data_IF_313380833783
#
_entry.id   IF_313380833783
#
_cell.length_a   1.000
_cell.length_b   1.000
_cell.length_c   1.000
_cell.angle_alpha   90.00
_cell.angle_beta   90.00
_cell.angle_gamma   90.00
#
_symmetry.space_group_name_H-M   'P 1'
#
loop_
_entity.id
_entity.type
_entity.pdbx_description
1 polymer ?
#
# COMPACT_ATOMS: atom_id res chain seq x y z
N UNK A 1 61.12 -8.92 -41.20
CA UNK A 1 61.40 -8.91 -43.39
C UNK A 1 60.47 -10.49 -43.01
N UNK A 2 59.36 -10.64 -44.13
CA UNK A 2 58.48 -11.71 -44.71
C UNK A 2 57.12 -10.66 -43.93
N UNK A 3 55.99 -10.62 -45.26
CA UNK A 3 56.16 -10.73 -46.76
C UNK A 3 55.01 -10.62 -47.03
N UNK A 4 54.40 -9.54 -48.35
CA UNK A 4 53.73 -9.27 -48.88
C UNK A 4 52.51 -10.29 -49.91
N UNK A 5 51.41 -10.34 -49.86
CA UNK A 5 50.64 -11.46 -50.37
C UNK A 5 50.58 -11.38 -52.17
N UNK A 6 50.63 -12.50 -52.78
CA UNK A 6 50.31 -12.72 -54.48
C UNK A 6 48.73 -12.22 -54.79
N UNK A 7 48.58 -11.36 -55.79
CA UNK A 7 47.03 -10.92 -55.74
C UNK A 7 46.57 -11.60 -56.58
N UNK A 8 45.30 -12.03 -57.00
CA UNK A 8 44.53 -12.93 -57.99
C UNK A 8 44.44 -12.03 -58.91
N UNK A 9 44.09 -12.37 -60.15
CA UNK A 9 44.09 -11.42 -61.52
C UNK A 9 42.28 -11.54 -61.86
N UNK A 10 41.90 -10.32 -62.55
CA UNK A 10 40.54 -10.33 -62.54
C UNK A 10 39.85 -11.12 -63.89
N UNK A 11 40.73 -11.51 -64.07
CA UNK A 11 40.11 -12.74 -65.34
C UNK A 11 39.43 -14.30 -65.19
N UNK A 12 39.93 -14.72 -63.80
CA UNK A 12 39.19 -15.79 -62.90
C UNK A 12 37.76 -15.69 -62.55
N UNK A 13 37.02 -14.63 -61.98
CA UNK A 13 35.50 -13.75 -61.76
C UNK A 13 34.34 -13.94 -62.89
N UNK A 14 35.30 -13.85 -64.25
CA UNK A 14 33.64 -14.01 -65.38
C UNK A 14 33.43 -15.14 -65.76
N UNK A 15 34.57 -16.27 -65.56
CA UNK A 15 34.35 -17.82 -66.25
C UNK A 15 33.78 -18.56 -64.93
N UNK A 16 33.51 -18.04 -63.61
CA UNK A 16 32.47 -18.70 -62.96
C UNK A 16 31.25 -18.33 -62.62
N UNK A 17 30.90 -16.75 -63.13
CA UNK A 17 29.83 -16.17 -63.44
C UNK A 17 28.86 -16.33 -64.45
N UNK A 18 29.71 -16.97 -65.53
CA UNK A 18 29.23 -17.36 -66.50
C UNK A 18 28.60 -18.71 -66.93
N UNK A 19 29.19 -20.12 -65.93
CA UNK A 19 29.29 -21.24 -65.96
C UNK A 19 27.14 -21.11 -64.74
N UNK A 20 27.44 -20.32 -63.92
CA UNK A 20 26.40 -20.07 -63.08
C UNK A 20 24.86 -19.90 -63.72
N UNK A 21 25.05 -19.16 -65.03
CA UNK A 21 23.51 -18.62 -65.96
C UNK A 21 23.78 -19.48 -66.81
N UNK A 22 23.65 -20.74 -66.73
CA UNK A 22 23.74 -21.31 -67.79
C UNK A 22 23.14 -22.89 -67.19
N UNK A 23 22.57 -22.70 -65.87
CA UNK A 23 22.39 -23.88 -65.19
C UNK A 23 20.76 -23.88 -64.06
N UNK A 24 20.26 -22.59 -64.49
CA UNK A 24 18.96 -22.54 -63.91
C UNK A 24 17.73 -23.39 -64.77
N UNK A 25 17.94 -24.32 -64.74
CA UNK A 25 17.05 -25.70 -64.28
C UNK A 25 16.02 -25.23 -63.35
N UNK A 26 14.29 -24.93 -63.61
CA UNK A 26 13.50 -24.53 -63.17
C UNK A 26 13.14 -25.67 -62.42
N UNK A 27 13.85 -25.98 -61.17
CA UNK A 27 13.14 -27.26 -60.13
C UNK A 27 11.75 -26.28 -59.32
N UNK A 28 10.75 -26.85 -59.41
CA UNK A 28 9.97 -25.94 -58.80
C UNK A 28 10.06 -26.46 -57.42
N UNK A 29 10.55 -25.50 -56.37
CA UNK A 29 10.82 -26.17 -55.01
C UNK A 29 9.35 -26.24 -54.50
N UNK A 30 8.28 -27.06 -54.87
CA UNK A 30 7.42 -27.44 -54.21
C UNK A 30 7.76 -27.57 -52.59
N UNK A 31 8.31 -27.26 -51.82
CA UNK A 31 8.21 -27.02 -50.41
C UNK A 31 6.73 -26.72 -50.27
N UNK A 32 5.87 -27.32 -49.68
CA UNK A 32 4.77 -27.12 -48.57
C UNK A 32 5.21 -26.02 -48.04
N UNK A 33 5.22 -24.98 -48.09
CA UNK A 33 5.24 -23.85 -47.03
C UNK A 33 3.82 -23.83 -45.87
N UNK A 34 3.84 -24.91 -44.95
CA UNK A 34 2.90 -24.64 -44.44
C UNK A 34 2.52 -23.55 -43.41
N UNK A 35 1.62 -22.93 -43.91
CA UNK A 35 1.52 -21.72 -43.51
C UNK A 35 1.53 -21.75 -41.61
N UNK A 36 2.50 -21.23 -41.18
CA UNK A 36 2.63 -20.93 -39.76
C UNK A 36 0.39 -20.79 -39.21
N UNK A 37 0.23 -21.73 -38.16
CA UNK A 37 -1.40 -21.24 -38.11
C UNK A 37 -0.92 -20.17 -37.22
N UNK A 38 -1.56 -19.35 -37.51
CA UNK A 38 -1.52 -17.83 -36.73
C UNK A 38 -2.19 -18.60 -35.20
N UNK A 39 -1.25 -18.80 -34.13
CA UNK A 39 -1.18 -19.26 -32.59
C UNK A 39 -2.37 -18.13 -32.55
N UNK A 40 -3.01 -18.63 -32.26
CA UNK A 40 -4.38 -17.38 -31.45
C UNK A 40 -3.80 -17.25 -29.83
N UNK A 41 -3.27 -16.35 -30.20
CA UNK A 41 -2.74 -15.73 -29.45
C UNK A 41 -3.61 -15.10 -27.68
N UNK A 42 -3.44 -14.91 -26.71
CA UNK A 42 -4.30 -14.95 -25.52
C UNK A 42 -4.07 -14.01 -24.79
N UNK A 43 -4.94 -13.27 -23.72
CA UNK A 43 -4.78 -11.92 -22.98
C UNK A 43 -4.88 -12.36 -21.72
N UNK A 44 -4.77 -11.78 -20.85
CA UNK A 44 -4.93 -11.98 -19.43
C UNK A 44 -5.07 -10.50 -19.19
N UNK A 45 -6.16 -10.36 -18.25
CA UNK A 45 -6.62 -8.50 -18.23
C UNK A 45 -7.06 -8.95 -16.29
N UNK A 46 -6.09 -8.10 -15.37
CA UNK A 46 -5.96 -7.74 -14.12
C UNK A 46 -6.63 -5.99 -14.19
N UNK A 47 -7.54 -6.24 -12.69
CA UNK A 47 -7.64 -5.35 -12.25
C UNK A 47 -7.72 -4.97 -10.81
N UNK A 48 -6.74 -3.90 -10.13
CA UNK A 48 -6.38 -3.38 -8.98
C UNK A 48 -6.75 -2.55 -8.16
N UNK A 49 -7.28 -2.69 -7.14
CA UNK A 49 -8.61 -2.28 -6.29
C UNK A 49 -8.08 -2.63 -5.04
N UNK A 50 -8.44 -1.20 -4.37
CA UNK A 50 -8.33 -1.39 -2.98
C UNK A 50 -9.45 -1.83 -2.00
N UNK A 51 -9.71 -1.77 -0.32
CA UNK A 51 -10.89 -2.11 0.41
C UNK A 51 -11.94 -1.63 -0.15
N UNK A 52 -11.90 -0.28 -0.74
CA UNK A 52 -13.13 0.52 -1.02
C UNK A 52 -13.20 0.30 -2.27
N UNK A 53 -12.88 -0.20 -3.07
CA UNK A 53 -13.17 -0.34 -4.63
C UNK A 53 -12.89 0.35 -5.60
N UNK A 54 -11.96 1.18 -4.92
CA UNK A 54 -11.10 2.34 -5.82
C UNK A 54 -10.20 1.67 -6.14
N UNK A 55 -9.85 1.84 -7.97
CA UNK A 55 -8.82 1.61 -8.28
C UNK A 55 -7.43 2.40 -8.27
N UNK A 56 -6.37 1.36 -7.92
CA UNK A 56 -5.09 1.56 -7.60
C UNK A 56 -3.82 1.35 -9.27
N UNK A 57 -4.08 3.03 -9.69
CA UNK A 57 -2.56 3.20 -10.87
C UNK A 57 -1.61 2.85 -10.12
N UNK A 58 -0.24 2.41 -10.96
CA UNK A 58 0.82 2.69 -10.98
C UNK A 58 1.27 1.50 -9.93
N UNK A 59 0.53 0.36 -10.00
CA UNK A 59 1.01 -0.92 -9.36
C UNK A 59 1.41 -2.43 -10.17
N UNK A 60 2.59 -2.56 -10.17
CA UNK A 60 3.56 -3.23 -10.91
C UNK A 60 3.38 -4.28 -10.52
N UNK A 61 2.83 -5.32 -11.89
CA UNK A 61 2.95 -6.81 -12.24
C UNK A 61 3.39 -7.56 -12.86
N UNK A 62 3.57 -8.52 -12.29
CA UNK A 62 4.91 -9.48 -13.70
C UNK A 62 3.77 -11.09 -13.27
N UNK A 63 3.88 -11.39 -15.16
CA UNK A 63 4.17 -12.65 -15.27
C UNK A 63 5.11 -13.58 -15.60
N UNK A 64 5.38 -14.42 -14.54
CA UNK A 64 6.89 -15.52 -15.05
C UNK A 64 6.53 -16.58 -15.82
N UNK A 65 7.67 -16.75 -16.83
CA UNK A 65 7.58 -17.89 -17.45
C UNK A 65 8.94 -18.65 -17.96
N UNK A 66 9.23 -19.44 -17.18
CA UNK A 66 10.70 -19.95 -17.00
C UNK A 66 11.72 -19.45 -16.48
N UNK A 67 12.66 -18.17 -17.05
CA UNK A 67 13.63 -17.63 -16.62
C UNK A 67 12.95 -16.44 -17.09
N UNK A 68 12.17 -15.77 -17.73
CA UNK A 68 11.40 -15.00 -18.70
C UNK A 68 10.26 -14.16 -17.94
N UNK A 69 10.43 -13.03 -17.42
CA UNK A 69 9.03 -12.42 -17.05
C UNK A 69 8.15 -11.21 -18.35
N UNK A 70 7.17 -10.83 -17.20
CA UNK A 70 6.38 -10.25 -18.55
C UNK A 70 5.69 -9.06 -17.61
N UNK A 71 6.88 -7.84 -17.51
CA UNK A 71 6.40 -6.64 -16.44
C UNK A 71 5.13 -5.70 -16.94
N UNK A 72 4.33 -5.02 -16.38
CA UNK A 72 3.62 -4.29 -16.74
C UNK A 72 2.99 -3.40 -15.50
N UNK A 73 2.45 -2.28 -15.79
CA UNK A 73 2.28 -1.27 -14.14
C UNK A 73 0.46 -0.92 -14.90
N UNK A 74 0.06 -0.75 -13.80
CA UNK A 74 -1.49 -0.55 -14.22
C UNK A 74 -1.84 0.64 -14.12
N UNK A 75 -2.17 1.31 -15.65
CA UNK A 75 -2.89 2.25 -15.97
C UNK A 75 -3.59 3.68 -15.02
N UNK A 76 -4.70 4.57 -15.45
CA UNK A 76 -4.54 5.40 -14.57
C UNK A 76 -6.23 4.95 -14.29
N UNK A 77 -6.75 3.96 -14.35
CA UNK A 77 -8.16 3.31 -14.07
C UNK A 77 -7.49 1.83 -13.34
N UNK A 78 -6.03 1.65 -13.14
CA UNK A 78 -5.87 0.49 -12.00
C UNK A 78 -5.54 -1.01 -12.90
N UNK A 79 -5.99 -0.65 -14.59
CA UNK A 79 -6.12 -2.07 -15.16
C UNK A 79 -4.47 -2.30 -15.96
N UNK A 80 -4.21 -3.59 -15.87
CA UNK A 80 -3.15 -4.01 -16.45
C UNK A 80 -3.59 -5.19 -17.78
N UNK A 81 -2.99 -5.36 -18.68
CA UNK A 81 -3.53 -6.05 -19.88
C UNK A 81 -1.70 -6.73 -20.43
N UNK A 82 -1.95 -7.81 -20.15
CA UNK A 82 -0.79 -8.82 -20.99
C UNK A 82 -1.57 -9.15 -21.99
N UNK A 83 -0.59 -9.39 -23.22
CA UNK A 83 -1.00 -9.77 -24.88
C UNK A 83 -0.18 -10.72 -24.95
N UNK A 84 -0.53 -11.20 -25.98
CA UNK A 84 0.50 -11.94 -26.56
C UNK A 84 1.08 -13.77 -26.22
N UNK A 85 0.25 -13.93 -25.40
CA UNK A 85 0.34 -15.33 -24.51
C UNK A 85 -0.21 -16.25 -24.84
N UNK A 86 0.50 -17.34 -24.90
CA UNK A 86 0.15 -18.64 -25.29
C UNK A 86 -1.26 -19.30 -24.43
N UNK A 87 -1.93 -20.12 -24.82
CA UNK A 87 -3.30 -20.63 -23.95
C UNK A 87 -2.77 -21.57 -22.54
N UNK A 88 -2.66 -20.86 -21.96
CA UNK A 88 -1.96 -21.43 -20.48
C UNK A 88 -2.43 -20.80 -19.04
N UNK A 89 -1.69 -21.22 -17.85
CA UNK A 89 -1.48 -20.69 -16.62
C UNK A 89 -0.12 -19.86 -16.76
N UNK A 90 -0.15 -18.85 -15.86
CA UNK A 90 1.08 -18.56 -15.35
C UNK A 90 1.21 -17.59 -14.05
N UNK A 91 2.17 -17.72 -13.38
CA UNK A 91 2.15 -17.27 -12.30
C UNK A 91 2.31 -15.91 -12.07
N UNK A 92 1.28 -14.69 -11.60
CA UNK A 92 1.36 -13.47 -11.88
C UNK A 92 1.40 -13.05 -10.17
N UNK A 93 2.78 -12.14 -10.39
CA UNK A 93 2.79 -11.76 -8.64
C UNK A 93 2.56 -9.94 -8.91
N UNK A 94 1.87 -9.89 -7.65
CA UNK A 94 1.94 -8.16 -8.05
C UNK A 94 3.37 -7.54 -6.81
N UNK A 95 4.50 -6.70 -7.57
CA UNK A 95 5.17 -6.31 -6.87
C UNK A 95 5.60 -5.44 -5.25
N UNK A 96 6.05 -5.37 -4.77
CA UNK A 96 5.97 -4.88 -3.32
C UNK A 96 5.04 -4.52 -2.75
N UNK A 97 4.31 -5.88 -2.41
CA UNK A 97 3.13 -6.23 -1.51
C UNK A 97 3.54 -7.72 -1.22
N UNK A 98 3.40 -7.60 -0.27
CA UNK A 98 3.31 -8.94 0.92
C UNK A 98 1.79 -9.70 0.40
N UNK A 99 2.38 -10.82 0.69
CA UNK A 99 1.13 -12.39 -0.16
C UNK A 99 -0.06 -12.11 0.77
N UNK A 100 0.08 -11.20 2.18
CA UNK A 100 -0.75 -11.83 2.58
C UNK A 100 -1.96 -10.01 2.66
N UNK A 101 -1.54 -9.33 2.15
CA UNK A 101 -2.24 -8.15 2.03
C UNK A 101 -2.91 -8.07 0.37
N UNK A 102 -3.17 -9.34 0.19
CA UNK A 102 -4.06 -9.44 -0.91
C UNK A 102 -5.02 -10.73 -0.70
N UNK A 103 -6.74 -9.71 -0.80
CA UNK A 103 -7.95 -10.82 -0.79
C UNK A 103 -7.34 -11.94 -1.73
N UNK A 104 -8.81 -13.21 -1.65
CA UNK A 104 -8.88 -13.62 -2.67
C UNK A 104 -9.65 -13.43 -3.95
N UNK A 105 -8.47 -13.40 -5.25
CA UNK A 105 -9.31 -13.22 -6.88
C UNK A 105 -10.96 -13.49 -7.33
N UNK A 106 -11.26 -12.11 -7.22
CA UNK A 106 -12.81 -12.55 -8.36
C UNK A 106 -12.28 -12.58 -9.52
N UNK A 107 -12.64 -13.63 -9.98
CA UNK A 107 -12.34 -14.11 -11.96
C UNK A 107 -13.61 -14.01 -12.84
N UNK A 108 -13.42 -13.43 -13.40
CA UNK A 108 -14.63 -13.21 -14.96
C UNK A 108 -13.83 -13.88 -16.35
N UNK A 109 -14.54 -14.71 -17.07
CA UNK A 109 -14.06 -15.22 -18.20
C UNK A 109 -14.23 -13.65 -19.81
N UNK A 110 -13.26 -13.56 -20.01
CA UNK A 110 -13.30 -12.56 -21.42
C UNK A 110 -14.10 -12.75 -22.22
N UNK A 111 -15.11 -12.03 -22.95
CA UNK A 111 -15.59 -12.17 -24.19
C UNK A 111 -15.13 -12.91 -25.07
N UNK A 112 -14.94 -13.71 -26.11
CA UNK A 112 -14.17 -14.35 -27.10
C UNK A 112 -13.49 -13.77 -28.25
N UNK A 113 -14.05 -12.47 -28.51
CA UNK A 113 -12.71 -11.40 -28.58
C UNK A 113 -11.57 -10.91 -28.11
N UNK A 114 -12.20 -9.81 -27.11
CA UNK A 114 -11.27 -9.62 -25.98
C UNK A 114 -10.34 -10.66 -25.51
N UNK A 115 -10.76 -11.84 -25.32
CA UNK A 115 -9.84 -12.92 -24.75
C UNK A 115 -8.24 -13.01 -25.74
N UNK A 116 -8.61 -13.06 -27.14
CA UNK A 116 -7.60 -13.26 -28.13
C UNK A 116 -6.68 -11.89 -27.95
N UNK A 117 -5.47 -11.88 -28.62
CA UNK A 117 -4.65 -11.04 -28.43
C UNK A 117 -3.89 -11.00 -29.83
N UNK A 118 -3.78 -9.95 -30.72
CA UNK A 118 -2.64 -9.74 -31.82
C UNK A 118 -1.15 -9.06 -31.69
N UNK A 119 -1.24 -9.27 -30.16
CA UNK A 119 0.78 -8.31 -30.35
C UNK A 119 1.30 -9.34 -29.49
N UNK A 120 2.62 -9.17 -29.98
CA UNK A 120 3.71 -9.66 -29.30
C UNK A 120 3.39 -9.84 -27.64
N UNK A 121 3.93 -10.88 -26.66
CA UNK A 121 4.46 -10.52 -25.58
C UNK A 121 5.60 -10.31 -25.17
N UNK A 122 5.79 -9.22 -24.14
CA UNK A 122 6.89 -8.33 -23.74
C UNK A 122 7.74 -9.56 -22.61
N UNK A 123 7.88 -10.19 -23.69
CA UNK A 123 8.85 -11.39 -22.55
C UNK A 123 10.43 -10.80 -22.53
N UNK A 124 10.99 -10.42 -21.08
CA UNK A 124 12.01 -10.09 -20.77
C UNK A 124 12.62 -11.09 -19.60
N UNK A 125 14.63 -11.07 -19.84
CA UNK A 125 15.03 -11.87 -18.53
C UNK A 125 15.39 -10.81 -17.39
N UNK A 126 15.00 -10.76 -16.65
CA UNK A 126 15.54 -9.59 -15.55
C UNK A 126 15.50 -10.48 -14.10
N UNK A 127 16.26 -9.73 -13.40
CA UNK A 127 16.84 -10.39 -11.76
C UNK A 127 15.97 -10.70 -11.24
N UNK A 128 15.61 -11.66 -10.16
CA UNK A 128 14.67 -11.55 -9.27
C UNK A 128 14.84 -10.97 -7.99
N UNK A 129 13.76 -10.61 -7.85
CA UNK A 129 13.36 -9.26 -6.97
C UNK A 129 13.88 -9.90 -5.52
N UNK A 130 14.65 -9.63 -4.72
CA UNK A 130 14.83 -9.58 -3.26
C UNK A 130 14.18 -8.50 -2.20
N UNK A 131 13.52 -9.09 -1.25
CA UNK A 131 12.89 -7.91 -0.34
C UNK A 131 13.10 -8.45 1.09
N UNK A 132 14.60 -7.82 1.26
CA UNK A 132 14.98 -8.07 2.69
C UNK A 132 14.26 -7.58 3.80
N UNK A 133 14.78 -8.46 5.39
CA UNK A 133 14.42 -7.83 6.37
C UNK A 133 15.10 -6.03 6.72
N UNK A 134 14.67 -5.59 6.86
CA UNK A 134 14.94 -4.25 7.40
C UNK A 134 14.30 -3.76 8.42
N UNK A 135 15.29 -2.89 9.36
CA UNK A 135 14.98 -1.97 10.55
C UNK A 135 14.64 -0.61 10.01
N UNK A 136 13.28 0.19 10.42
CA UNK A 136 12.99 1.51 10.39
C UNK A 136 12.88 2.23 11.37
N UNK A 137 13.61 3.30 11.20
CA UNK A 137 13.81 4.02 12.92
C UNK A 137 12.35 5.33 12.24
N UNK A 138 11.36 5.33 12.95
CA UNK A 138 10.31 5.84 13.35
C UNK A 138 10.49 7.76 13.60
N UNK A 139 9.71 8.07 12.22
CA UNK A 139 9.89 9.75 12.13
C UNK A 139 8.98 10.46 13.10
N UNK A 140 8.93 11.57 13.18
CA UNK A 140 7.56 11.58 14.34
C UNK A 140 6.02 11.83 13.52
N UNK A 141 5.25 11.41 13.69
CA UNK A 141 4.03 11.34 13.02
C UNK A 141 3.97 10.10 12.63
N UNK A 142 4.47 9.09 12.89
CA UNK A 142 4.48 7.74 12.05
C UNK A 142 3.49 6.96 12.86
N UNK A 143 2.89 6.06 12.55
CA UNK A 143 2.23 5.10 12.87
C UNK A 143 2.74 3.77 12.39
N UNK A 144 2.35 2.41 13.36
CA UNK A 144 2.81 1.07 11.73
C UNK A 144 1.81 0.69 10.93
N UNK A 145 0.47 1.72 11.25
CA UNK A 145 -0.05 1.39 9.65
C UNK A 145 0.27 2.11 8.50
N UNK A 146 0.61 3.34 9.08
CA UNK A 146 1.58 4.12 7.67
C UNK A 146 2.92 3.39 7.36
N UNK A 147 3.64 3.01 8.28
CA UNK A 147 5.23 2.27 7.80
C UNK A 147 4.93 1.11 7.10
N UNK A 148 3.61 0.04 7.66
CA UNK A 148 3.10 -0.92 6.66
C UNK A 148 2.87 -0.58 5.13
N UNK A 149 1.80 0.21 5.31
CA UNK A 149 1.45 0.39 3.67
C UNK A 149 2.86 0.87 3.12
N UNK A 150 3.51 1.52 3.57
CA UNK A 150 4.91 2.17 2.54
C UNK A 150 6.09 1.04 2.34
N UNK A 151 5.83 0.01 3.39
CA UNK A 151 6.36 -1.46 2.84
C UNK A 151 5.40 -2.29 2.47
N UNK A 152 4.35 -2.12 2.22
CA UNK A 152 3.92 -2.72 1.60
C UNK A 152 3.29 -4.45 2.23
N UNK A 153 3.63 -4.02 3.76
CA UNK A 153 3.00 -5.40 4.38
C UNK A 153 1.07 -4.60 4.94
N UNK A 154 0.71 -5.70 6.20
CA UNK A 154 -0.04 -5.40 6.55
C UNK A 154 0.37 -4.95 7.89
N UNK A 155 -0.20 -4.01 8.91
CA UNK A 155 -0.07 -3.39 10.25
C UNK A 155 0.56 -4.55 11.10
N UNK A 156 -0.08 -5.94 11.14
CA UNK A 156 -0.20 -6.46 12.05
C UNK A 156 0.69 -7.29 11.88
N UNK A 157 1.21 -7.33 10.72
CA UNK A 157 2.44 -8.48 9.99
C UNK A 157 3.91 -7.63 11.00
N UNK A 158 3.82 -6.38 10.64
CA UNK A 158 5.32 -5.42 11.32
C UNK A 158 4.74 -5.84 12.82
N UNK A 159 3.35 -5.26 13.34
CA UNK A 159 3.54 -5.52 14.84
C UNK A 159 3.76 -6.65 15.96
N UNK A 160 3.30 -7.52 15.43
CA UNK A 160 3.17 -8.93 15.69
C UNK A 160 4.78 -9.62 15.39
N UNK A 161 5.60 -9.07 14.50
CA UNK A 161 6.54 -9.46 14.56
C UNK A 161 7.34 -10.01 15.69
N UNK A 162 7.88 -11.09 15.97
CA UNK A 162 8.70 -11.57 17.09
C UNK A 162 9.77 -10.47 17.75
N UNK A 163 10.57 -10.09 16.95
CA UNK A 163 11.28 -8.63 16.89
C UNK A 163 10.89 -7.76 17.36
N UNK A 164 9.89 -7.58 17.08
CA UNK A 164 8.93 -6.22 17.98
C UNK A 164 8.34 -6.32 19.20
N UNK A 165 8.89 -7.09 20.06
CA UNK A 165 8.40 -7.48 20.98
C UNK A 165 8.46 -6.71 22.51
N UNK A 166 9.57 -6.10 22.00
CA UNK A 166 10.45 -5.44 23.23
C UNK A 166 9.63 -3.63 22.33
N UNK A 167 9.64 -3.20 21.63
CA UNK A 167 8.79 -2.20 21.30
C UNK A 167 7.38 -2.57 21.80
N UNK A 168 6.30 -3.11 21.42
CA UNK A 168 5.32 -4.14 21.73
C UNK A 168 5.24 -3.65 23.14
N UNK A 169 6.05 -4.54 23.99
CA UNK A 169 5.97 -4.23 25.50
C UNK A 169 6.00 -2.44 25.99
N UNK A 170 6.96 -1.81 25.17
CA UNK A 170 6.62 -0.50 25.59
C UNK A 170 5.64 0.81 25.13
N UNK A 171 5.04 -0.17 23.95
CA UNK A 171 3.99 0.91 23.01
C UNK A 171 3.05 0.19 23.77
N UNK A 172 1.88 0.59 23.97
CA UNK A 172 0.38 -0.18 24.07
C UNK A 172 -0.55 -0.52 23.06
N UNK A 173 0.03 1.08 22.15
CA UNK A 173 -0.83 0.62 20.92
C UNK A 173 0.29 1.17 19.49
N UNK A 174 -0.10 0.36 18.52
CA UNK A 174 0.45 0.17 17.21
C UNK A 174 0.83 1.57 16.46
N UNK A 175 -0.19 2.64 17.09
CA UNK A 175 0.24 3.96 16.11
C UNK A 175 0.62 4.88 17.06
N UNK A 176 0.86 4.50 18.06
CA UNK A 176 1.17 5.46 19.54
C UNK A 176 2.85 5.26 19.43
N UNK A 177 3.51 5.39 18.40
CA UNK A 177 4.86 5.28 18.12
C UNK A 177 5.83 6.66 18.71
N UNK A 178 7.23 6.61 19.65
CA UNK A 178 7.54 7.73 19.09
C UNK A 178 8.95 7.53 18.30
N UNK A 179 9.02 9.03 17.36
CA UNK A 179 10.82 9.08 17.02
C UNK A 179 11.55 8.57 17.45
N UNK A 180 12.27 8.17 16.52
CA UNK A 180 13.53 6.73 17.25
C UNK A 180 13.53 5.68 17.95
N UNK A 181 11.72 5.26 18.09
CA UNK A 181 11.64 3.84 17.90
C UNK A 181 11.88 3.09 16.78
N UNK A 182 12.65 1.72 16.94
CA UNK A 182 13.12 1.60 16.02
C UNK A 182 11.92 0.17 15.81
N UNK A 183 11.13 -0.04 14.20
CA UNK A 183 10.01 -0.80 14.26
C UNK A 183 11.03 -1.84 12.85
N UNK A 184 11.11 -3.84 13.34
CA UNK A 184 11.74 -4.53 12.58
C UNK A 184 10.56 -4.50 11.69
N UNK A 185 11.22 -4.72 9.87
CA UNK A 185 10.51 -5.03 9.26
C UNK A 185 10.52 -6.65 8.49
N UNK A 186 10.30 -7.74 8.65
CA UNK A 186 9.96 -9.07 8.13
C UNK A 186 10.32 -8.61 6.54
N UNK A 187 11.66 -9.87 5.96
CA UNK A 187 11.33 -9.64 4.52
C UNK A 187 10.10 -10.10 4.15
N UNK A 188 9.33 -9.57 3.02
CA UNK A 188 8.16 -9.86 2.68
C UNK A 188 7.84 -11.36 1.20
N UNK A 189 6.89 -12.30 2.34
CA UNK A 189 6.55 -12.99 0.71
C UNK A 189 5.75 -12.67 -0.53
N UNK A 190 6.29 -12.65 -1.59
CA UNK A 190 5.61 -12.01 -2.48
C UNK A 190 4.47 -12.72 -3.11
N UNK A 191 3.41 -11.68 -3.32
CA UNK A 191 2.12 -12.27 -3.45
C UNK A 191 2.12 -12.52 -5.07
N UNK A 192 2.07 -14.01 -4.70
CA UNK A 192 1.93 -14.55 -6.86
C UNK A 192 0.78 -15.56 -6.48
N UNK A 193 -0.01 -15.59 -7.59
CA UNK A 193 -0.94 -16.09 -8.20
C UNK A 193 -0.77 -16.95 -9.23
N UNK A 194 -1.48 -17.99 -9.05
CA UNK A 194 -1.90 -18.60 -10.73
C UNK A 194 -3.19 -18.25 -11.57
N UNK A 195 -2.45 -17.64 -12.69
CA UNK A 195 -3.62 -16.91 -13.70
C UNK A 195 -3.54 -17.80 -14.99
N UNK A 196 -4.62 -18.05 -15.71
CA UNK A 196 -5.02 -18.41 -16.84
C UNK A 196 -5.59 -17.48 -18.01
N UNK A 197 -5.00 -17.61 -19.30
CA UNK A 197 -5.37 -16.74 -20.23
C UNK A 197 -7.09 -16.82 -20.55
N UNK A 198 -7.47 -15.66 -21.10
CA UNK A 198 -8.54 -15.75 -21.68
C UNK A 198 -9.44 -15.38 -20.06
N UNK A 199 -8.90 -14.55 -19.25
CA UNK A 199 -9.83 -13.86 -17.84
C UNK A 199 -9.29 -12.98 -17.40
N UNK A 200 -10.34 -12.06 -16.93
CA UNK A 200 -10.20 -10.97 -16.03
C UNK A 200 -10.07 -11.39 -14.34
N UNK A 201 -8.39 -10.73 -13.86
CA UNK A 201 -8.60 -10.72 -12.48
C UNK A 201 -8.79 -9.59 -11.21
N UNK A 202 -9.84 -8.98 -10.83
CA UNK A 202 -9.64 -8.75 -9.66
C UNK A 202 -9.31 -8.82 -8.54
N UNK A 203 -8.08 -8.02 -8.15
CA UNK A 203 -7.13 -8.44 -7.04
C UNK A 203 -7.61 -6.88 -6.19
N UNK A 204 -7.97 -7.17 -4.95
CA UNK A 204 -8.62 -6.47 -3.94
C UNK A 204 -7.23 -6.54 -2.87
N UNK A 205 -6.88 -5.71 -2.84
CA UNK A 205 -5.34 -4.65 -1.64
C UNK A 205 -6.08 -4.35 -0.38
N UNK A 206 -5.86 -5.55 0.57
CA UNK A 206 -6.78 -5.30 1.83
C UNK A 206 -5.77 -4.59 2.92
N UNK A 207 -4.78 -4.15 2.49
CA UNK A 207 -3.74 -2.75 3.19
C UNK A 207 -4.14 -1.64 2.87
N UNK A 208 -3.57 -0.88 3.68
CA UNK A 208 -3.41 0.64 3.35
C UNK A 208 -4.45 1.35 3.89
N UNK A 209 -5.00 1.20 5.12
CA UNK A 209 -5.96 1.53 5.84
C UNK A 209 -5.52 1.77 6.98
N UNK A 210 -6.24 2.55 7.94
CA UNK A 210 -6.17 3.07 9.47
C UNK A 210 -7.29 3.23 9.99
N UNK A 211 -7.66 2.65 10.96
CA UNK A 211 -8.84 2.59 11.95
C UNK A 211 -9.08 4.38 12.52
N UNK A 212 -9.66 4.71 12.04
CA UNK A 212 -10.01 5.94 13.14
C UNK A 212 -11.03 5.91 13.81
N UNK A 213 -11.02 6.11 15.00
CA UNK A 213 -11.78 5.79 16.63
C UNK A 213 -11.84 7.43 17.03
N UNK A 214 -12.76 7.70 16.99
CA UNK A 214 -13.14 9.42 17.73
C UNK A 214 -14.10 9.36 18.48
N UNK A 215 -14.05 10.01 19.68
CA UNK A 215 -15.54 9.60 21.01
C UNK A 215 -15.95 11.15 20.96
N UNK A 216 -17.08 11.77 21.03
CA UNK A 216 -17.79 12.69 21.18
C UNK A 216 -18.36 12.87 22.35
N UNK A 217 -17.97 13.33 23.29
CA UNK A 217 -18.10 13.84 24.59
C UNK A 217 -18.60 15.14 25.48
N UNK A 218 -19.43 15.56 25.97
CA UNK A 218 -20.19 16.55 26.14
C UNK A 218 -19.79 16.54 28.16
N UNK A 219 -18.75 17.07 28.61
CA UNK A 219 -19.02 16.45 30.19
C UNK A 219 -18.42 15.28 30.53
N UNK A 220 -17.72 14.43 29.67
CA UNK A 220 -17.13 12.86 29.67
C UNK A 220 -18.15 12.42 29.29
N UNK A 221 -20.20 12.54 29.22
CA UNK A 221 -21.03 11.70 29.04
C UNK A 221 -21.13 11.53 27.37
N UNK A 222 -21.32 10.87 26.61
CA UNK A 222 -21.32 9.94 25.14
C UNK A 222 -22.20 10.78 24.63
N UNK A 223 -22.04 11.31 23.45
CA UNK A 223 -23.18 11.96 22.81
C UNK A 223 -23.52 11.27 21.51
N UNK A 224 -24.29 10.26 21.99
CA UNK A 224 -25.14 9.19 20.95
C UNK A 224 -26.04 9.73 19.61
N UNK A 225 -26.35 8.72 19.03
CA UNK A 225 -27.11 9.22 17.71
C UNK A 225 -27.07 10.44 16.77
N UNK A 226 -25.70 10.99 17.20
CA UNK A 226 -25.62 12.40 16.31
C UNK A 226 -24.95 12.44 15.15
N UNK A 227 -25.79 12.71 14.20
CA UNK A 227 -24.77 13.15 12.71
C UNK A 227 -23.93 13.27 12.55
N UNK A 228 -23.24 12.83 11.66
CA UNK A 228 -21.78 13.22 11.03
C UNK A 228 -21.15 13.37 10.05
N UNK A 229 -20.74 14.21 9.54
CA UNK A 229 -19.95 14.07 7.95
C UNK A 229 -18.49 14.20 8.58
N UNK A 230 -18.37 13.35 7.90
CA UNK A 230 -16.63 12.83 7.94
C UNK A 230 -15.59 13.23 6.42
N UNK A 231 -14.82 14.44 6.40
CA UNK A 231 -14.42 14.89 5.24
C UNK A 231 -12.93 14.43 5.34
N UNK A 232 -12.18 13.33 4.77
CA UNK A 232 -11.12 12.92 4.68
C UNK A 232 -10.34 13.16 3.13
N UNK A 233 -9.15 13.97 3.13
CA UNK A 233 -8.63 14.16 2.37
C UNK A 233 -8.47 13.24 1.06
N UNK A 234 -8.21 13.16 -0.11
CA UNK A 234 -8.11 12.24 -1.36
C UNK A 234 -9.00 11.00 -0.92
N UNK A 235 -10.47 10.57 -0.13
CA UNK A 235 -11.03 9.81 -0.12
C UNK A 235 -12.20 10.39 -0.27
N UNK A 236 -13.49 9.63 -0.01
CA UNK A 236 -15.04 9.63 -0.46
C UNK A 236 -15.37 10.00 1.45
N UNK A 237 -15.47 11.57 1.33
CA UNK A 237 -16.26 11.32 2.50
C UNK A 237 -17.48 10.67 3.01
N UNK A 238 -17.26 10.71 4.44
CA UNK A 238 -18.10 9.51 5.29
C UNK A 238 -19.18 10.03 6.21
N UNK A 239 -20.51 9.43 6.00
CA UNK A 239 -21.46 9.92 6.88
C UNK A 239 -22.15 8.90 7.92
N UNK A 240 -22.65 9.26 8.89
CA UNK A 240 -23.33 8.65 9.67
C UNK A 240 -23.97 8.87 11.07
N UNK A 241 -24.19 8.31 12.27
CA UNK A 241 -24.70 8.55 13.45
C UNK A 241 -23.57 8.12 14.51
N UNK A 242 -22.57 8.39 15.75
CA UNK A 242 -22.25 8.56 17.05
C UNK A 242 -23.12 6.76 17.18
N UNK A 243 -22.42 6.29 17.66
CA UNK A 243 -22.59 4.92 18.54
C UNK A 243 -21.95 5.16 20.13
N UNK A 244 -22.65 5.32 20.88
CA UNK A 244 -22.16 5.45 22.36
C UNK A 244 -21.42 6.52 22.50
N UNK A 245 -21.19 7.57 21.35
CA UNK A 245 -20.40 8.59 21.03
C UNK A 245 -19.61 8.16 20.46
N UNK A 246 -19.39 7.44 20.06
CA UNK A 246 -18.23 6.79 19.04
C UNK A 246 -18.53 7.56 17.50
N UNK A 247 -17.49 7.70 16.92
CA UNK A 247 -17.29 7.41 15.39
C UNK A 247 -15.81 6.61 14.95
N UNK A 248 -16.50 5.37 14.52
CA UNK A 248 -15.77 4.51 14.18
C UNK A 248 -15.65 4.04 12.79
N UNK A 249 -14.17 4.24 11.91
CA UNK A 249 -13.99 4.04 10.78
C UNK A 249 -12.67 3.76 10.00
N UNK A 250 -12.98 3.70 9.18
CA UNK A 250 -11.36 3.24 8.07
C UNK A 250 -10.97 4.72 7.30
N UNK A 251 -9.89 5.31 7.58
CA UNK A 251 -9.22 6.14 6.66
C UNK A 251 -7.66 5.57 5.77
N UNK A 252 -7.42 5.87 4.29
CA UNK A 252 -6.55 5.95 4.27
C UNK A 252 -5.16 5.72 5.02
N UNK A 253 -4.20 5.05 5.14
CA UNK A 253 -3.15 4.83 6.50
C UNK A 253 -2.22 6.21 6.49
N UNK A 254 -1.93 7.28 4.91
CA UNK A 254 -1.15 8.26 4.80
C UNK A 254 -2.45 9.37 5.37
N UNK A 255 -3.37 8.93 5.63
CA UNK A 255 -4.17 10.45 6.04
C UNK A 255 -3.41 11.00 7.30
N UNK A 256 -3.42 12.81 7.57
CA UNK A 256 -2.44 13.71 8.25
C UNK A 256 -3.54 14.26 8.91
N UNK A 257 -4.76 14.35 8.32
CA UNK A 257 -5.91 14.93 8.90
C UNK A 257 -7.47 14.86 8.41
N UNK A 258 -8.59 15.19 9.41
CA UNK A 258 -9.77 14.83 8.92
C UNK A 258 -10.70 15.89 9.30
N UNK A 259 -11.69 16.24 8.50
CA UNK A 259 -12.40 17.60 8.98
C UNK A 259 -13.79 16.74 9.49
N UNK A 260 -13.92 16.54 11.09
CA UNK A 260 -15.23 16.07 11.48
C UNK A 260 -16.73 17.42 11.13
N UNK A 261 -17.62 16.95 10.33
CA UNK A 261 -18.79 18.05 10.36
C UNK A 261 -20.24 17.81 11.11
N UNK A 262 -20.54 18.40 12.10
CA UNK A 262 -21.98 17.87 13.42
C UNK A 262 -22.91 19.26 12.60
N UNK A 263 -23.90 19.20 13.14
CA UNK A 263 -25.16 19.58 13.31
C UNK A 263 -25.34 20.58 12.27
N UNK A 264 -25.67 19.83 11.07
CA UNK A 264 -26.05 20.41 9.57
C UNK A 264 -24.72 21.58 9.11
N UNK A 265 -23.61 21.67 9.88
CA UNK A 265 -22.23 22.11 9.20
C UNK A 265 -22.10 23.52 9.94
N UNK A 266 -22.79 23.72 11.32
CA UNK A 266 -22.42 25.05 12.12
C UNK A 266 -21.46 24.14 12.94
N UNK A 267 -21.24 23.32 12.91
CA UNK A 267 -19.71 22.97 13.67
C UNK A 267 -18.61 22.39 12.64
N UNK A 268 -17.46 22.17 12.84
CA UNK A 268 -16.18 21.97 11.89
C UNK A 268 -15.28 21.99 12.63
N UNK A 269 -14.54 20.81 12.75
CA UNK A 269 -13.66 20.26 13.68
C UNK A 269 -12.33 19.92 13.03
N UNK A 270 -11.40 20.32 12.68
CA UNK A 270 -9.94 19.42 12.48
C UNK A 270 -9.39 18.64 12.63
N UNK A 271 -9.14 18.16 13.09
CA UNK A 271 -8.64 16.99 13.76
C UNK A 271 -7.28 16.23 13.04
N UNK A 272 -5.83 16.57 13.34
CA UNK A 272 -5.08 16.08 12.89
C UNK A 272 -4.99 14.62 13.54
N UNK A 273 -4.52 13.58 12.67
CA UNK A 273 -4.34 12.44 12.66
C UNK A 273 -2.66 11.94 12.85
N UNK A 274 -2.85 10.85 13.26
CA UNK A 274 -1.30 10.44 13.57
C UNK A 274 -0.23 11.59 14.38
N UNK A 275 -0.71 12.96 15.06
CA UNK A 275 -0.30 13.69 15.68
C UNK A 275 -0.32 13.20 17.48
N UNK A 276 -0.57 12.51 17.75
CA UNK A 276 -0.55 12.17 19.06
C UNK A 276 0.56 11.50 19.78
N UNK A 277 1.51 12.28 20.75
CA UNK A 277 2.56 11.54 21.04
C UNK A 277 2.05 10.52 22.59
N UNK A 278 2.81 9.99 22.73
CA UNK A 278 3.01 8.77 23.98
C UNK A 278 2.58 9.21 25.17
N UNK A 279 1.45 8.77 26.23
CA UNK A 279 1.07 9.21 27.20
C UNK A 279 2.03 9.23 28.49
N UNK A 280 4.11 8.70 28.15
CA UNK A 280 4.98 8.67 28.37
C UNK A 280 5.68 10.14 28.60
N UNK A 281 5.31 10.83 27.56
CA UNK A 281 5.56 11.92 26.88
C UNK A 281 4.59 13.17 27.29
N UNK A 282 5.04 14.06 28.48
CA UNK A 282 4.40 15.05 28.92
C UNK A 282 3.57 15.88 28.24
N UNK A 283 4.10 16.23 26.86
CA UNK A 283 3.46 16.58 25.60
C UNK A 283 2.28 15.76 25.16
N UNK A 284 2.31 14.58 25.36
CA UNK A 284 1.02 13.76 24.56
C UNK A 284 0.03 13.73 25.53
N UNK A 285 0.61 14.14 26.99
CA UNK A 285 -0.47 14.70 28.31
C UNK A 285 -1.29 15.99 27.93
N UNK A 286 -0.44 17.26 28.02
CA UNK A 286 -1.17 18.37 27.14
C UNK A 286 -2.18 17.82 26.25
N UNK A 287 -1.71 17.18 24.87
CA UNK A 287 -2.45 16.88 23.93
C UNK A 287 -4.13 16.21 24.03
N UNK A 288 -3.49 15.08 25.20
CA UNK A 288 -4.97 14.50 25.62
C UNK A 288 -5.91 15.69 26.71
N UNK A 289 -5.40 16.80 27.33
CA UNK A 289 -5.77 17.48 28.66
C UNK A 289 -6.52 18.12 26.95
N UNK A 290 -6.47 18.83 25.96
CA UNK A 290 -7.08 19.45 25.36
C UNK A 290 -8.03 18.75 24.28
N UNK A 291 -7.78 17.73 23.97
CA UNK A 291 -8.48 17.23 23.28
C UNK A 291 -9.97 16.72 24.42
N UNK A 292 -9.63 16.57 25.87
CA UNK A 292 -10.81 16.78 26.99
C UNK A 292 -11.39 17.43 27.41
N UNK A 293 -11.48 19.29 26.27
CA UNK A 293 -11.47 20.38 27.10
C UNK A 293 -10.88 21.11 27.92
N UNK A 294 -9.74 20.56 28.68
CA UNK A 294 -8.92 21.14 29.22
C UNK A 294 -6.90 21.74 28.70
N UNK A 295 -7.40 22.85 27.36
CA UNK A 295 -6.60 22.87 26.88
C UNK A 295 -5.40 23.58 27.47
N UNK A 296 -3.50 23.34 27.57
CA UNK A 296 -2.91 24.18 27.83
C UNK A 296 -2.62 25.33 26.81
N UNK A 297 -1.93 26.25 27.27
CA UNK A 297 -1.78 27.26 26.54
C UNK A 297 -0.37 27.08 25.59
N UNK A 298 0.50 26.20 26.25
CA UNK A 298 1.51 25.36 25.07
C UNK A 298 1.14 23.89 25.04
N UNK A 299 2.04 23.20 23.86
CA UNK A 299 2.15 21.22 24.01
C UNK A 299 3.80 21.23 24.01
N UNK A 300 4.42 21.66 24.75
CA UNK A 300 5.57 21.75 24.66
C UNK A 300 6.10 20.69 25.74
N UNK A 301 5.62 19.94 26.81
CA UNK A 301 5.76 19.55 27.69
C UNK A 301 6.31 20.43 28.69
N UNK A 302 6.23 21.44 28.67
CA UNK A 302 6.38 22.03 30.29
C UNK A 302 5.31 22.31 31.13
N UNK A 303 5.13 22.13 32.27
CA UNK A 303 3.97 22.69 32.77
C UNK A 303 4.55 23.61 34.12
N UNK A 304 4.25 24.79 33.11
CA UNK A 304 4.34 26.10 33.95
C UNK A 304 2.85 26.42 35.24
N UNK A 305 2.92 27.44 35.66
CA UNK A 305 1.86 27.77 36.98
C UNK A 305 0.57 27.62 36.22
N UNK A 306 0.40 28.16 34.79
CA UNK A 306 -1.39 27.68 34.06
C UNK A 306 -1.17 26.68 33.69
N UNK A 307 -0.54 25.77 33.26
CA UNK A 307 -0.46 24.25 32.90
C UNK A 307 -0.94 23.53 34.36
N UNK A 308 -0.16 24.01 35.74
CA UNK A 308 -0.50 23.33 36.59
C UNK A 308 -1.99 23.64 37.06
N UNK A 309 -2.40 24.78 36.59
CA UNK A 309 -3.92 25.16 37.31
C UNK A 309 -5.12 24.51 35.91
N UNK A 310 -4.59 24.10 34.99
CA UNK A 310 -5.22 23.30 34.13
C UNK A 310 -5.50 21.64 34.42
N UNK A 311 -4.04 21.34 34.51
CA UNK A 311 -3.91 19.90 35.44
C UNK A 311 -4.79 19.93 37.26
N UNK A 312 -5.07 20.58 37.73
CA UNK A 312 -5.89 20.87 38.62
C UNK A 312 -7.25 21.07 38.76
N UNK A 313 -7.74 21.54 37.39
CA UNK A 313 -9.26 21.40 37.12
C UNK A 313 -9.46 19.64 36.33
N UNK A 314 -8.07 19.56 35.95
CA UNK A 314 -8.82 17.98 35.01
C UNK A 314 -8.50 17.38 36.31
N UNK A 315 -7.89 17.53 37.43
CA UNK A 315 -7.75 16.71 38.47
C UNK A 315 -9.07 16.46 39.36
N UNK A 316 -9.76 17.41 39.21
CA UNK A 316 -11.37 17.60 40.06
C UNK A 316 -12.21 17.43 39.34
N UNK A 317 -12.21 17.55 38.00
CA UNK A 317 -12.84 16.75 37.11
C UNK A 317 -13.30 15.73 37.10
N UNK A 318 -11.79 14.98 37.68
CA UNK A 318 -11.97 13.08 37.42
C UNK A 318 -11.81 12.71 38.89
N UNK A 319 -12.16 13.73 40.04
CA UNK A 319 -11.94 12.87 41.47
C UNK A 319 -10.87 12.59 41.67
N UNK A 320 -9.42 13.03 41.15
CA UNK A 320 -8.36 13.07 41.65
C UNK A 320 -7.59 14.16 42.73
N UNK A 321 -6.59 13.26 43.59
CA UNK A 321 -5.63 13.94 44.77
C UNK A 321 -5.07 15.11 44.28
N UNK A 322 -5.21 16.01 44.81
CA UNK A 322 -4.69 17.43 44.19
C UNK A 322 -3.11 17.34 43.93
N UNK A 323 -2.59 17.40 43.22
CA UNK A 323 -0.94 17.74 42.58
C UNK A 323 -0.71 18.67 41.67
N UNK A 324 0.51 19.18 41.41
CA UNK A 324 1.41 19.63 40.43
C UNK A 324 2.10 18.66 39.62
N UNK A 325 1.77 17.56 39.91
CA UNK A 325 2.54 16.82 39.48
C UNK A 325 1.83 15.47 38.18
N UNK A 326 2.50 15.31 36.72
CA UNK A 326 1.92 14.42 35.82
C UNK A 326 2.26 12.97 36.63
N UNK A 327 1.48 11.97 37.04
CA UNK A 327 1.85 11.28 37.75
C UNK A 327 1.16 9.91 36.95
N UNK A 328 1.03 8.50 37.66
CA UNK A 328 0.50 7.75 37.18
C UNK A 328 -1.35 7.85 36.78
N UNK A 329 -1.50 8.34 38.43
CA UNK A 329 -2.90 8.51 38.50
C UNK A 329 -3.98 9.59 37.26
N UNK A 330 -2.98 10.81 37.17
CA UNK A 330 -3.18 11.66 36.14
C UNK A 330 -3.28 10.46 34.12
N UNK A 331 -1.62 9.94 34.25
CA UNK A 331 -1.93 8.79 33.16
C UNK A 331 -3.15 8.25 32.73
N UNK A 332 -3.11 7.61 34.09
CA UNK A 332 -4.55 6.05 34.00
C UNK A 332 -5.62 7.05 34.00
N UNK A 333 -5.89 7.83 34.08
CA UNK A 333 -7.26 9.04 34.13
C UNK A 333 -7.09 9.01 32.57
N UNK A 334 -6.60 9.81 32.05
CA UNK A 334 -6.45 10.23 30.60
C UNK A 334 -6.14 9.27 29.62
N UNK A 335 -6.22 8.13 30.20
CA UNK A 335 -5.91 6.45 28.92
C UNK A 335 -7.19 6.38 29.12
N UNK A 336 -7.88 6.36 30.22
CA UNK A 336 -9.38 5.99 30.91
C UNK A 336 -10.64 6.76 29.64
N UNK A 337 -10.14 7.96 29.63
CA UNK A 337 -11.29 8.72 29.47
C UNK A 337 -11.06 9.03 27.71
N UNK A 338 -9.78 8.69 27.19
CA UNK A 338 -9.32 9.19 25.67
C UNK A 338 -8.59 8.01 25.58
N UNK A 339 -8.06 7.17 25.75
CA UNK A 339 -6.99 6.20 24.73
C UNK A 339 -7.96 4.95 25.07
N UNK A 340 -8.84 4.51 25.99
CA UNK A 340 -9.62 3.45 26.53
C UNK A 340 -10.94 3.19 25.34
N UNK A 341 -10.79 3.78 24.23
CA UNK A 341 -11.75 3.17 23.53
C UNK A 341 -11.03 1.97 22.35
#
# INVERSE_FOLDING_TARGET
MFSTPLGVSPFQLDTANTQSRSTFGSTPVSGSTVPCRPVDKMAIEVLVIDLQGRVLPGQVLELAWGQAVYRLETNAYGAVRFEGLEDSSYPLTLWGLDRRTLDVPVVESLSSMWARSSQPAGWSVLAPLAYPEALHVVQPGEGVDKIAFGWGHLPETLWDAPQNGTLRARRRWRNQLAAQDTLYIPPREPATLQVSTGCLYVLRFNGGVSRLRLRLAVGFEPQDGVPYLLEVPDAPSQQGTTQNGYIDTVVPAQTTRVTLVLDGGATRLELPVDALLPLSDDRGVQQRLRNLGFPCASSDGTFDDVAKGVLHRFRSAVSLPHSDVVDDDVRGALFALHDQG
#
